data_IF_174975005989
#
_entry.id   IF_174975005989
#
_cell.length_a   1.000
_cell.length_b   1.000
_cell.length_c   1.000
_cell.angle_alpha   90.00
_cell.angle_beta   90.00
_cell.angle_gamma   90.00
#
_symmetry.space_group_name_H-M   'P 1'
#
loop_
_entity.id
_entity.type
_entity.pdbx_description
1 polymer ?
#
# COMPACT_ATOMS: atom_id res chain seq x y z
N UNK A 1 18.53 6.57 -31.60
CA UNK A 1 19.18 7.36 -30.63
C UNK A 1 18.04 7.55 -30.10
N UNK A 2 17.22 6.92 -28.96
CA UNK A 2 15.73 7.32 -28.50
C UNK A 2 16.04 8.14 -26.97
N UNK A 3 15.12 9.16 -26.74
CA UNK A 3 15.13 10.52 -26.42
C UNK A 3 14.49 10.15 -24.87
N UNK A 4 15.50 10.85 -23.94
CA UNK A 4 15.09 11.01 -22.73
C UNK A 4 13.88 11.73 -22.44
N UNK A 5 13.23 11.06 -21.36
CA UNK A 5 12.00 12.39 -21.01
C UNK A 5 11.93 12.98 -20.08
N UNK A 6 11.82 14.57 -20.82
CA UNK A 6 12.24 15.61 -20.11
C UNK A 6 11.67 15.97 -18.33
N UNK A 7 10.23 14.68 -18.45
CA UNK A 7 9.46 15.03 -16.71
C UNK A 7 10.51 14.21 -16.14
N UNK A 8 11.17 13.01 -16.51
CA UNK A 8 11.75 11.71 -15.03
C UNK A 8 13.03 12.95 -15.09
N UNK A 9 13.56 13.21 -15.75
CA UNK A 9 14.72 14.31 -15.68
C UNK A 9 14.53 15.45 -15.02
N UNK A 10 13.57 16.25 -14.88
CA UNK A 10 12.84 17.64 -14.42
C UNK A 10 12.63 17.11 -12.78
N UNK A 11 11.64 15.85 -12.40
CA UNK A 11 12.02 14.85 -11.59
C UNK A 11 12.81 14.74 -10.53
N UNK A 12 13.83 14.47 -10.96
CA UNK A 12 14.95 14.31 -10.57
C UNK A 12 16.31 14.99 -9.93
N UNK A 13 16.15 16.21 -11.22
CA UNK A 13 16.82 17.70 -10.48
C UNK A 13 15.66 17.90 -9.13
N UNK A 14 14.69 17.92 -9.13
CA UNK A 14 13.80 19.16 -8.39
C UNK A 14 14.01 18.06 -6.77
N UNK A 15 14.27 16.50 -6.86
CA UNK A 15 14.38 15.80 -5.96
C UNK A 15 15.71 15.81 -5.46
N UNK A 16 16.72 16.40 -6.36
CA UNK A 16 18.38 16.15 -5.59
C UNK A 16 18.72 17.57 -5.36
N UNK A 17 18.21 18.65 -6.13
CA UNK A 17 18.77 20.15 -6.05
C UNK A 17 19.41 20.42 -7.09
N UNK A 18 20.20 21.62 -6.87
CA UNK A 18 21.24 22.47 -7.83
C UNK A 18 22.44 21.44 -7.67
N UNK A 19 22.36 19.88 -6.66
CA UNK A 19 23.83 19.60 -6.55
C UNK A 19 23.88 18.91 -7.84
N UNK A 20 22.53 17.88 -8.38
CA UNK A 20 22.83 17.00 -9.37
C UNK A 20 22.39 18.05 -10.47
N UNK A 21 22.00 19.12 -10.76
CA UNK A 21 22.39 19.77 -11.36
C UNK A 21 23.94 19.94 -12.56
N UNK A 22 24.45 20.42 -11.22
CA UNK A 22 25.92 20.78 -11.45
C UNK A 22 27.00 19.25 -11.58
N UNK A 23 26.10 17.85 -11.28
CA UNK A 23 26.79 16.92 -11.21
C UNK A 23 26.54 16.79 -12.53
N UNK A 24 25.39 16.62 -12.90
CA UNK A 24 24.34 16.53 -14.67
C UNK A 24 25.56 17.51 -15.67
N UNK A 25 25.77 18.75 -15.70
CA UNK A 25 26.92 19.60 -16.29
C UNK A 25 28.11 19.18 -16.87
N UNK A 26 28.73 18.98 -14.92
CA UNK A 26 30.32 18.20 -15.24
C UNK A 26 30.13 16.87 -15.96
N UNK A 27 28.90 16.19 -15.69
CA UNK A 27 29.33 14.65 -16.07
C UNK A 27 29.05 14.27 -17.86
N UNK A 28 27.93 15.53 -18.25
CA UNK A 28 27.34 15.20 -19.22
C UNK A 28 28.06 16.30 -20.00
N UNK A 29 26.62 17.20 -20.69
CA UNK A 29 26.94 18.22 -21.55
C UNK A 29 26.05 19.48 -21.11
N UNK A 30 26.75 21.21 -20.78
CA UNK A 30 26.16 21.94 -19.98
C UNK A 30 24.69 22.19 -20.41
N UNK A 31 24.64 22.32 -21.72
CA UNK A 31 23.11 22.47 -22.86
C UNK A 31 22.31 21.53 -22.77
N UNK A 32 22.61 19.98 -22.44
CA UNK A 32 21.69 19.39 -22.28
C UNK A 32 20.39 19.39 -21.78
N UNK A 33 21.11 20.05 -20.59
CA UNK A 33 19.10 19.96 -19.53
C UNK A 33 18.60 21.35 -20.41
N UNK A 34 19.19 22.37 -21.01
CA UNK A 34 18.79 22.97 -21.72
C UNK A 34 17.92 22.47 -23.05
N UNK A 35 18.30 21.80 -24.08
CA UNK A 35 18.10 21.11 -24.84
C UNK A 35 16.65 20.02 -25.19
N UNK A 36 16.82 19.86 -23.64
CA UNK A 36 15.19 19.46 -22.94
C UNK A 36 14.08 20.08 -22.78
N UNK A 37 14.51 20.88 -23.05
CA UNK A 37 13.47 22.06 -23.16
C UNK A 37 12.61 21.77 -21.04
N UNK A 38 13.44 21.83 -20.32
CA UNK A 38 12.82 21.65 -19.16
C UNK A 38 11.90 23.33 -18.35
N UNK A 39 11.09 22.78 -18.21
CA UNK A 39 10.57 24.14 -17.37
C UNK A 39 11.57 24.45 -16.35
N UNK A 40 12.16 25.55 -15.50
CA UNK A 40 12.99 25.83 -15.22
C UNK A 40 12.60 24.90 -13.41
N UNK A 41 13.29 24.45 -12.70
CA UNK A 41 13.15 23.16 -11.82
C UNK A 41 12.86 24.12 -10.44
N UNK A 42 12.20 24.01 -9.74
CA UNK A 42 11.99 24.85 -8.34
C UNK A 42 12.61 24.36 -7.81
N UNK A 43 12.80 23.01 -7.62
CA UNK A 43 13.74 22.28 -6.28
C UNK A 43 13.02 22.29 -5.03
N UNK A 44 11.50 23.03 -4.95
CA UNK A 44 10.65 22.85 -3.88
C UNK A 44 10.98 21.68 -2.77
N UNK A 45 11.24 20.57 -3.65
CA UNK A 45 11.17 18.77 -2.98
C UNK A 45 12.19 18.67 -2.16
N UNK A 46 13.51 19.64 -2.94
CA UNK A 46 14.86 19.38 -1.96
C UNK A 46 14.67 20.63 -1.14
N UNK A 47 14.27 21.65 -0.92
CA UNK A 47 14.14 22.65 0.25
C UNK A 47 13.33 21.89 1.22
N UNK A 48 12.60 21.09 1.31
CA UNK A 48 12.05 20.50 2.19
C UNK A 48 12.92 19.44 2.73
N UNK A 49 13.20 18.89 1.61
CA UNK A 49 14.21 17.57 2.24
C UNK A 49 15.52 17.86 2.86
N UNK A 50 16.34 19.04 2.45
CA UNK A 50 17.65 19.25 3.16
C UNK A 50 17.50 19.18 4.84
N UNK A 51 16.96 19.37 5.29
CA UNK A 51 16.58 19.19 7.26
C UNK A 51 16.94 17.65 7.31
N UNK A 52 16.81 16.97 6.59
CA UNK A 52 16.81 15.47 6.78
C UNK A 52 18.01 14.55 6.23
N UNK A 53 18.85 15.69 5.24
CA UNK A 53 19.42 14.88 5.05
C UNK A 53 21.00 15.27 6.05
N UNK A 54 21.64 14.10 6.65
CA UNK A 54 22.65 13.85 7.35
C UNK A 54 23.72 14.73 6.15
N UNK A 55 24.90 15.00 7.26
CA UNK A 55 26.57 15.71 6.52
C UNK A 55 27.01 14.33 6.12
N UNK A 56 27.20 13.26 7.05
CA UNK A 56 27.54 11.72 6.70
C UNK A 56 27.47 11.33 5.56
N UNK A 57 26.21 11.29 5.12
CA UNK A 57 25.90 11.09 3.69
C UNK A 57 26.06 11.27 2.44
N UNK A 58 27.16 12.73 2.35
CA UNK A 58 26.97 13.61 1.76
C UNK A 58 27.71 12.83 0.60
N UNK A 59 28.78 12.03 1.05
CA UNK A 59 29.66 11.46 0.12
C UNK A 59 28.92 10.25 -0.71
N UNK A 60 28.25 9.53 0.03
CA UNK A 60 26.77 8.41 -0.71
C UNK A 60 26.13 9.53 -1.70
N UNK A 61 25.43 10.56 -1.31
CA UNK A 61 24.49 11.54 -2.34
C UNK A 61 25.29 11.81 -3.30
N UNK A 62 26.58 12.01 -3.07
CA UNK A 62 27.40 12.59 -4.73
C UNK A 62 27.53 11.03 -5.52
N UNK A 63 28.05 10.12 -5.31
CA UNK A 63 28.25 9.07 -5.64
C UNK A 63 27.17 8.65 -6.64
N UNK A 64 25.81 8.24 -6.14
CA UNK A 64 24.10 8.70 -6.80
C UNK A 64 23.93 9.81 -7.45
N UNK A 65 24.29 10.73 -7.28
CA UNK A 65 23.66 11.62 -8.64
C UNK A 65 24.79 11.51 -9.37
N UNK A 66 26.02 11.22 -9.54
CA UNK A 66 27.20 10.51 -10.72
C UNK A 66 26.56 9.76 -11.44
N UNK A 67 25.80 8.88 -10.74
CA UNK A 67 25.11 7.08 -11.33
C UNK A 67 24.09 7.74 -12.14
N UNK A 68 23.35 8.82 -11.78
CA UNK A 68 22.27 9.34 -12.42
C UNK A 68 22.28 9.83 -13.33
N UNK A 69 23.62 10.77 -13.82
CA UNK A 69 23.94 11.57 -14.80
C UNK A 69 24.51 10.56 -15.44
N UNK A 70 25.93 9.72 -15.34
CA UNK A 70 26.21 8.94 -15.93
C UNK A 70 25.82 7.87 -17.13
N UNK A 71 24.35 6.88 -16.03
CA UNK A 71 23.10 6.42 -16.95
C UNK A 71 21.83 7.00 -17.22
N UNK A 72 21.92 8.50 -17.86
CA UNK A 72 20.75 9.12 -17.82
C UNK A 72 19.80 8.64 -18.95
N UNK A 73 20.95 7.85 -19.78
CA UNK A 73 20.15 7.44 -21.37
C UNK A 73 19.42 5.99 -21.00
N UNK A 74 19.82 5.56 -20.20
CA UNK A 74 19.10 4.06 -19.78
C UNK A 74 18.07 4.23 -18.31
N UNK A 75 18.73 5.33 -17.55
CA UNK A 75 17.36 5.88 -16.51
C UNK A 75 16.14 6.39 -17.59
N UNK A 76 16.48 7.30 -17.88
CA UNK A 76 15.42 8.08 -18.14
C UNK A 76 14.57 8.11 -19.72
N UNK A 77 15.15 6.72 -19.98
CA UNK A 77 14.29 6.22 -21.45
C UNK A 77 13.21 6.19 -21.55
N UNK A 78 12.62 6.92 -22.38
CA UNK A 78 11.05 6.91 -22.80
C UNK A 78 10.35 5.18 -22.94
N UNK A 79 11.44 4.28 -23.90
CA UNK A 79 10.56 3.17 -24.10
C UNK A 79 10.75 2.50 -22.66
N UNK A 80 10.94 2.99 -21.29
CA UNK A 80 10.95 2.28 -20.00
C UNK A 80 9.49 2.41 -19.56
N UNK A 81 8.67 3.51 -19.99
CA UNK A 81 7.42 3.72 -19.53
C UNK A 81 6.51 3.34 -20.50
N UNK A 82 6.86 2.40 -21.97
CA UNK A 82 6.22 1.92 -22.91
C UNK A 82 5.87 0.80 -22.76
N UNK A 83 7.25 0.03 -22.34
CA UNK A 83 7.18 -1.43 -21.71
C UNK A 83 6.08 -1.70 -20.90
N UNK A 84 5.16 -1.99 -21.44
CA UNK A 84 4.08 -3.20 -20.97
C UNK A 84 4.78 -4.06 -20.35
N UNK A 85 5.11 -4.32 -19.10
CA UNK A 85 5.37 -5.33 -18.07
C UNK A 85 4.05 -5.57 -18.33
N UNK A 86 3.72 -7.15 -18.71
CA UNK A 86 2.91 -7.63 -18.94
C UNK A 86 3.09 -7.98 -17.10
N UNK A 87 1.66 -7.91 -16.28
CA UNK A 87 2.26 -8.03 -14.83
C UNK A 87 2.30 -9.42 -15.13
N UNK A 88 3.13 -10.15 -14.43
CA UNK A 88 3.85 -11.67 -14.02
C UNK A 88 2.29 -11.67 -13.63
N UNK A 89 1.62 -12.55 -14.61
CA UNK A 89 0.59 -13.08 -13.68
C UNK A 89 1.48 -14.21 -12.48
N UNK A 90 1.82 -13.98 -11.48
CA UNK A 90 2.26 -14.31 -10.42
C UNK A 90 1.37 -15.28 -10.01
N UNK A 91 1.86 -16.27 -9.95
CA UNK A 91 0.51 -17.50 -9.21
C UNK A 91 0.63 -16.99 -7.91
N UNK A 92 -0.70 -17.01 -6.71
CA UNK A 92 -0.62 -16.50 -5.72
C UNK A 92 -0.28 -17.64 -5.22
N UNK A 93 0.81 -17.40 -4.47
CA UNK A 93 1.12 -18.10 -3.22
C UNK A 93 2.53 -18.52 -3.68
N UNK A 94 3.06 -18.21 -4.62
CA UNK A 94 5.04 -18.75 -4.89
C UNK A 94 5.64 -18.14 -4.51
N UNK A 95 5.87 -18.57 -2.50
CA UNK A 95 6.60 -18.15 -1.45
C UNK A 95 8.12 -18.25 -2.04
N UNK A 96 8.36 -19.01 -2.76
CA UNK A 96 10.01 -19.34 -3.07
C UNK A 96 10.96 -17.92 -3.58
N UNK A 97 10.25 -17.28 -4.03
CA UNK A 97 10.82 -16.47 -5.05
C UNK A 97 10.85 -14.88 -4.23
N UNK A 98 10.05 -14.61 -3.07
CA UNK A 98 9.98 -13.35 -2.19
C UNK A 98 9.34 -13.30 -1.20
N UNK A 99 10.17 -12.94 0.32
CA UNK A 99 9.52 -12.55 1.80
C UNK A 99 8.56 -12.05 1.55
N UNK A 100 7.45 -12.46 2.35
CA UNK A 100 6.07 -11.43 2.41
C UNK A 100 6.81 -10.43 3.49
N UNK A 101 7.08 -8.84 2.43
CA UNK A 101 7.40 -7.36 3.06
C UNK A 101 6.44 -7.38 3.85
N UNK A 102 6.36 -6.36 5.07
CA UNK A 102 5.63 -5.60 5.81
C UNK A 102 5.10 -4.51 5.12
N UNK A 103 4.07 -3.86 5.38
CA UNK A 103 3.47 -3.07 4.30
C UNK A 103 4.46 -2.09 4.53
N UNK A 104 4.87 -0.95 4.10
CA UNK A 104 5.55 0.44 3.63
C UNK A 104 5.26 1.30 4.67
N UNK A 105 4.46 1.31 5.16
CA UNK A 105 3.36 2.03 6.69
C UNK A 105 4.43 1.11 7.71
N UNK A 106 4.79 0.63 7.83
CA UNK A 106 5.61 -0.52 8.75
C UNK A 106 7.38 0.46 8.73
N UNK A 107 7.62 0.51 7.66
CA UNK A 107 9.07 1.61 7.42
C UNK A 107 9.10 2.63 7.62
N UNK A 108 7.86 3.29 7.59
CA UNK A 108 7.77 4.72 7.46
C UNK A 108 7.24 5.51 9.27
N UNK A 109 7.59 6.42 9.54
CA UNK A 109 7.29 6.84 10.55
C UNK A 109 6.13 7.57 10.76
N UNK A 110 5.05 7.39 10.77
CA UNK A 110 3.51 7.85 10.52
C UNK A 110 2.97 8.01 11.90
N UNK A 111 2.39 9.01 12.03
CA UNK A 111 1.14 9.18 13.10
C UNK A 111 -0.10 8.00 13.08
N UNK A 112 -0.60 7.61 14.18
CA UNK A 112 -1.39 6.80 13.56
C UNK A 112 -2.60 7.21 13.33
N UNK A 113 -3.13 8.56 13.43
CA UNK A 113 -4.40 9.01 12.26
C UNK A 113 -4.04 9.33 10.70
N UNK A 114 -3.05 9.11 10.72
CA UNK A 114 -2.34 8.85 9.41
C UNK A 114 -2.31 7.71 9.06
N UNK A 115 -1.97 6.60 9.37
CA UNK A 115 -2.10 4.99 9.31
C UNK A 115 -3.30 4.59 9.04
N UNK A 116 -4.53 5.43 10.07
CA UNK A 116 -5.68 4.81 9.60
C UNK A 116 -6.31 5.41 8.26
N UNK A 117 -5.78 6.68 8.06
CA UNK A 117 -6.36 7.20 6.85
C UNK A 117 -5.71 6.31 5.43
N UNK A 118 -4.41 5.92 5.36
CA UNK A 118 -3.93 5.40 4.45
C UNK A 118 -4.83 4.11 4.43
N UNK A 119 -4.67 3.64 5.47
CA UNK A 119 -5.74 1.84 5.02
C UNK A 119 -6.96 2.31 4.47
N UNK A 120 -7.49 2.93 5.20
CA UNK A 120 -9.51 3.11 4.78
C UNK A 120 -9.28 3.89 3.57
N UNK A 121 -7.99 4.34 2.81
CA UNK A 121 -8.29 5.28 0.89
C UNK A 121 -7.77 3.83 0.46
N UNK A 122 -7.19 2.87 1.33
CA UNK A 122 -6.50 1.38 0.46
C UNK A 122 -7.78 0.59 0.18
N UNK A 123 -9.11 0.95 1.26
CA UNK A 123 -10.27 -0.28 0.80
C UNK A 123 -10.94 0.22 -0.22
N UNK A 124 -11.41 -0.76 -0.60
CA UNK A 124 -12.28 -0.86 -2.03
C UNK A 124 -13.56 -1.42 -1.12
N UNK A 125 -14.76 -1.29 -2.00
CA UNK A 125 -16.17 -2.22 -1.75
C UNK A 125 -15.88 -3.53 -2.85
N UNK A 126 -16.33 -4.72 -1.67
CA UNK A 126 -15.58 -5.89 -2.05
C UNK A 126 -15.09 -6.59 -1.69
N UNK A 127 -13.48 -5.69 -0.98
CA UNK A 127 -12.64 -6.11 -0.67
C UNK A 127 -12.64 -7.09 0.96
N UNK A 128 -11.98 -7.96 0.77
CA UNK A 128 -12.19 -9.11 2.25
C UNK A 128 -11.47 -8.69 3.36
N UNK A 129 -11.79 -8.64 4.78
CA UNK A 129 -11.47 -7.94 5.64
C UNK A 129 -11.20 -9.64 6.89
N UNK A 130 -10.42 -9.69 7.38
CA UNK A 130 -10.79 -10.05 8.81
C UNK A 130 -10.71 -9.69 10.09
N UNK A 131 -11.81 -9.62 10.89
CA UNK A 131 -12.01 -8.87 12.26
C UNK A 131 -12.29 -9.85 13.04
N UNK A 132 -12.44 -9.25 14.22
CA UNK A 132 -12.78 -9.88 15.78
C UNK A 132 -14.05 -9.15 16.06
N UNK A 133 -15.20 -10.11 16.70
CA UNK A 133 -16.31 -9.31 17.38
C UNK A 133 -15.88 -8.84 18.82
N UNK A 134 -16.11 -7.52 18.52
CA UNK A 134 -15.86 -7.05 19.64
C UNK A 134 -17.12 -7.03 20.61
N UNK A 135 -18.04 -6.14 20.06
CA UNK A 135 -19.54 -6.70 20.75
C UNK A 135 -20.67 -6.91 20.07
N UNK A 136 -21.89 -7.44 20.48
CA UNK A 136 -23.15 -7.66 19.64
C UNK A 136 -23.64 -6.27 20.17
N UNK A 137 -24.38 -5.83 19.38
CA UNK A 137 -25.21 -4.61 19.24
C UNK A 137 -26.52 -4.49 18.69
N UNK A 138 -27.66 -3.56 19.28
CA UNK A 138 -29.04 -3.75 18.98
C UNK A 138 -29.25 -3.39 17.09
N UNK A 139 -28.15 -2.47 16.26
CA UNK A 139 -28.24 -2.59 14.86
C UNK A 139 -27.43 -3.90 14.05
N UNK A 140 -26.15 -4.53 15.30
CA UNK A 140 -25.60 -5.54 14.76
C UNK A 140 -24.44 -6.00 15.58
N UNK A 141 -23.15 -6.40 14.75
CA UNK A 141 -22.11 -6.73 14.95
C UNK A 141 -21.00 -5.20 14.93
N UNK A 142 -20.50 -5.11 16.36
CA UNK A 142 -19.63 -4.43 15.83
C UNK A 142 -17.79 -4.83 16.16
N UNK A 143 -17.42 -5.07 15.00
CA UNK A 143 -15.88 -5.49 14.78
C UNK A 143 -14.75 -4.84 15.20
N UNK A 144 -13.32 -5.62 14.82
CA UNK A 144 -12.18 -4.61 14.91
C UNK A 144 -11.48 -5.36 13.91
N UNK A 145 -10.31 -4.45 13.13
CA UNK A 145 -10.41 -5.33 12.18
C UNK A 145 -8.79 -5.71 12.38
N UNK A 146 -8.69 -6.97 11.74
CA UNK A 146 -6.96 -7.62 12.37
C UNK A 146 -6.27 -7.27 11.04
N UNK A 147 -6.98 -7.66 9.86
CA UNK A 147 -5.72 -7.88 8.59
C UNK A 147 -6.84 -7.86 7.58
N UNK A 148 -5.98 -7.06 6.51
CA UNK A 148 -7.45 -7.39 5.01
C UNK A 148 -6.42 -8.25 4.51
N UNK A 149 -7.35 -9.10 3.51
CA UNK A 149 -7.08 -9.86 2.79
C UNK A 149 -6.73 -9.42 0.86
N UNK A 150 -5.81 -9.56 1.11
CA UNK A 150 -4.82 -8.88 -0.23
C UNK A 150 -3.74 -9.91 -0.54
N UNK A 151 -2.98 -9.68 -1.72
CA UNK A 151 -1.64 -10.08 -2.03
C UNK A 151 -0.23 -9.42 -1.05
N UNK A 152 -0.77 -8.72 -0.36
CA UNK A 152 0.20 -8.23 0.72
C UNK A 152 -0.45 -8.06 1.81
N UNK A 153 -0.96 -8.71 2.41
CA UNK A 153 -2.13 -8.74 3.73
C UNK A 153 -1.50 -7.49 4.41
N UNK A 154 -2.14 -6.54 5.10
CA UNK A 154 -1.74 -5.55 6.13
C UNK A 154 -2.38 -5.44 7.26
N UNK A 155 -1.51 -5.57 8.18
CA UNK A 155 -1.82 -6.07 9.82
C UNK A 155 -2.15 -5.04 10.78
N UNK A 156 -3.30 -4.66 10.90
CA UNK A 156 -3.81 -3.33 11.46
C UNK A 156 -4.59 -3.20 12.94
N UNK A 157 -4.38 -4.59 13.34
CA UNK A 157 -4.51 -4.46 15.26
C UNK A 157 -4.66 -3.92 15.69
N UNK A 158 -3.16 -3.08 15.75
CA UNK A 158 -2.45 -1.52 16.36
C UNK A 158 -3.58 -0.62 16.54
N UNK A 159 -4.33 -0.55 15.20
CA UNK A 159 -4.85 0.94 14.58
C UNK A 159 -6.10 0.69 15.22
N UNK A 160 -6.84 -0.40 15.53
CA UNK A 160 -8.08 -0.44 16.36
C UNK A 160 -9.65 0.13 15.81
N UNK A 161 -9.42 0.05 14.86
CA UNK A 161 -10.35 0.16 13.51
C UNK A 161 -11.60 -0.43 13.47
N UNK A 162 -12.69 0.25 13.44
CA UNK A 162 -13.81 -0.17 14.15
C UNK A 162 -14.92 -0.87 12.57
N UNK A 163 -15.40 -1.57 12.39
CA UNK A 163 -16.33 -2.22 11.33
C UNK A 163 -17.52 -2.58 12.08
N UNK A 164 -18.45 -1.86 11.23
CA UNK A 164 -19.96 -2.56 11.63
C UNK A 164 -20.49 -3.35 10.45
N UNK A 165 -21.38 -4.30 11.17
CA UNK A 165 -22.09 -5.18 10.78
C UNK A 165 -23.77 -5.33 10.56
N UNK A 166 -24.81 -4.93 10.12
CA UNK A 166 -26.40 -4.82 10.33
C UNK A 166 -26.29 -5.84 10.07
N UNK A 167 -27.44 -6.67 11.19
CA UNK A 167 -27.95 -8.24 11.57
C UNK A 167 -28.81 -8.80 10.26
N UNK A 168 -29.19 -7.82 9.36
CA UNK A 168 -29.51 -8.15 8.11
C UNK A 168 -28.49 -8.83 6.86
N UNK A 169 -27.18 -8.33 7.20
CA UNK A 169 -26.30 -8.48 6.47
C UNK A 169 -25.20 -9.89 7.06
N UNK A 170 -25.38 -10.77 8.54
CA UNK A 170 -24.49 -11.58 8.95
C UNK A 170 -25.62 -12.75 7.84
N UNK A 171 -24.76 -13.81 8.46
CA UNK A 171 -24.76 -15.52 7.59
C UNK A 171 -24.77 -15.85 9.11
N UNK A 172 -25.15 -17.08 9.01
CA UNK A 172 -25.35 -17.82 10.75
C UNK A 172 -23.81 -18.19 11.29
N UNK A 173 -23.82 -18.10 12.17
CA UNK A 173 -22.32 -18.64 12.40
C UNK A 173 -22.24 -20.04 12.67
N UNK A 174 -21.49 -20.92 11.68
CA UNK A 174 -21.35 -22.32 11.96
C UNK A 174 -20.13 -22.42 12.89
N UNK A 175 -19.73 -23.59 13.58
CA UNK A 175 -18.62 -23.87 14.12
C UNK A 175 -18.00 -25.32 13.45
N UNK A 176 -17.04 -25.10 13.66
CA UNK A 176 -15.74 -26.57 12.95
C UNK A 176 -16.51 -27.88 13.08
N UNK A 177 -17.71 -28.16 13.76
CA UNK A 177 -18.60 -29.45 13.93
C UNK A 177 -19.54 -28.66 13.02
N UNK A 178 -19.97 -28.19 12.51
CA UNK A 178 -20.95 -27.96 11.40
C UNK A 178 -22.28 -27.05 12.56
N UNK A 179 -22.36 -27.10 13.62
CA UNK A 179 -23.53 -26.91 14.79
C UNK A 179 -23.43 -24.93 14.16
N UNK A 180 -24.40 -24.55 13.82
CA UNK A 180 -24.89 -23.25 14.01
C UNK A 180 -25.58 -22.81 15.51
N UNK A 181 -24.79 -21.16 15.58
CA UNK A 181 -24.83 -20.74 16.58
C UNK A 181 -24.75 -19.08 16.58
N UNK A 182 -25.31 -18.40 17.58
CA UNK A 182 -24.83 -17.16 17.45
C UNK A 182 -23.46 -16.35 17.38
N UNK A 183 -23.32 -15.27 16.87
CA UNK A 183 -21.60 -14.63 17.57
C UNK A 183 -22.07 -14.23 18.34
N UNK A 184 -20.43 -14.26 18.84
CA UNK A 184 -20.05 -14.06 20.21
C UNK A 184 -18.73 -13.34 20.04
N UNK A 185 -18.38 -12.73 21.23
CA UNK A 185 -17.46 -11.70 21.47
C UNK A 185 -16.39 -12.41 21.33
N UNK A 186 -15.47 -11.95 20.54
CA UNK A 186 -14.28 -12.66 20.17
C UNK A 186 -14.35 -13.85 19.13
N UNK A 187 -14.83 -13.69 18.69
CA UNK A 187 -15.35 -14.35 17.61
C UNK A 187 -14.13 -13.97 16.16
N UNK A 188 -13.49 -14.81 15.33
CA UNK A 188 -13.08 -14.38 14.05
C UNK A 188 -13.58 -14.54 13.00
N UNK A 189 -13.73 -13.14 12.06
CA UNK A 189 -14.84 -13.69 11.13
C UNK A 189 -14.17 -13.13 10.00
N UNK A 190 -14.86 -13.56 8.67
CA UNK A 190 -14.17 -13.07 7.70
C UNK A 190 -15.45 -12.36 6.96
N UNK A 191 -15.00 -11.16 6.38
CA UNK A 191 -16.47 -10.44 5.83
C UNK A 191 -16.01 -10.02 4.64
N UNK A 192 -16.75 -9.00 3.91
CA UNK A 192 -16.36 -8.32 3.06
C UNK A 192 -17.12 -6.89 2.99
N UNK A 193 -16.10 -5.58 2.59
CA UNK A 193 -16.40 -4.05 2.60
C UNK A 193 -17.56 -3.89 2.09
N UNK A 194 -18.59 -3.31 2.91
CA UNK A 194 -19.50 -2.67 1.61
C UNK A 194 -19.56 -1.18 1.46
N UNK A 195 -19.41 -0.50 2.32
CA UNK A 195 -19.12 0.86 2.11
C UNK A 195 -17.42 1.29 3.18
N UNK A 196 -16.61 2.32 2.89
CA UNK A 196 -15.97 3.12 3.50
C UNK A 196 -16.17 4.52 3.61
N UNK A 197 -15.75 5.32 4.82
CA UNK A 197 -16.28 6.95 4.76
C UNK A 197 -14.45 7.08 5.25
N UNK A 198 -13.50 7.41 4.81
CA UNK A 198 -12.49 7.90 5.24
C UNK A 198 -12.47 8.46 6.56
N UNK A 199 -13.14 10.26 5.74
CA UNK A 199 -13.47 11.29 7.25
C UNK A 199 -14.23 10.65 8.10
N UNK A 200 -14.70 9.68 8.52
CA UNK A 200 -15.81 9.64 9.54
C UNK A 200 -15.25 8.39 10.13
N UNK A 201 -13.65 7.84 9.47
CA UNK A 201 -13.10 6.47 9.84
C UNK A 201 -14.08 5.44 10.42
N UNK A 202 -15.27 5.56 9.17
CA UNK A 202 -16.24 4.28 9.37
C UNK A 202 -16.11 3.59 8.19
N UNK A 203 -16.24 2.16 8.67
CA UNK A 203 -15.91 1.04 7.92
C UNK A 203 -17.46 0.28 8.14
N UNK A 204 -18.65 -0.40 7.02
CA UNK A 204 -19.70 -0.95 7.22
C UNK A 204 -19.06 -2.28 6.33
N UNK A 205 -19.24 -3.60 6.73
CA UNK A 205 -19.09 -4.26 5.82
C UNK A 205 -20.52 -5.09 6.07
N UNK A 206 -20.22 -6.78 4.75
CA UNK A 206 -21.66 -7.27 4.73
C UNK A 206 -20.95 -9.18 5.27
N UNK A 207 -21.53 -9.98 5.04
CA UNK A 207 -21.35 -11.46 5.26
C UNK A 207 -22.23 -12.19 4.35
N UNK A 208 -23.13 -11.50 3.57
CA UNK A 208 -24.06 -12.35 2.94
C UNK A 208 -24.38 -11.86 0.86
N UNK A 209 -22.43 -11.20 0.57
CA UNK A 209 -22.29 -10.56 -0.38
C UNK A 209 -20.92 -11.70 -0.91
N UNK A 210 -20.83 -11.54 -2.27
CA UNK A 210 -19.84 -12.40 -2.57
C UNK A 210 -18.47 -11.48 -2.60
N UNK A 211 -17.28 -11.99 -2.38
CA UNK A 211 -15.89 -10.65 -2.36
C UNK A 211 -16.03 -10.61 -3.94
N UNK A 212 -15.49 -9.47 -4.45
CA UNK A 212 -14.73 -9.06 -5.51
C UNK A 212 -13.91 -10.15 -6.41
N UNK A 213 -13.82 -9.89 -7.40
CA UNK A 213 -12.88 -10.75 -8.36
C UNK A 213 -11.36 -10.23 -7.95
N UNK A 214 -10.29 -10.81 -8.04
CA UNK A 214 -8.89 -10.60 -8.26
C UNK A 214 -8.41 -10.70 -6.50
N UNK A 215 -9.64 -10.94 -5.67
CA UNK A 215 -8.83 -11.29 -3.81
C UNK A 215 -8.45 -12.53 -3.73
N UNK A 216 -7.42 -12.42 -3.27
CA UNK A 216 -6.62 -13.58 -2.32
C UNK A 216 -7.38 -14.79 -1.74
N UNK A 217 -6.79 -15.57 -2.16
CA UNK A 217 -7.51 -17.30 -1.26
C UNK A 217 -8.13 -16.43 -0.07
N UNK A 218 -9.38 -16.90 0.44
CA UNK A 218 -10.02 -16.53 1.54
C UNK A 218 -11.17 -17.69 1.97
N UNK A 219 -11.40 -17.63 3.02
CA UNK A 219 -12.60 -18.64 4.09
C UNK A 219 -13.60 -18.03 3.52
N UNK A 220 -14.71 -18.83 3.51
CA UNK A 220 -16.45 -18.15 3.38
C UNK A 220 -16.58 -17.46 4.08
N UNK A 221 -17.21 -16.47 3.87
CA UNK A 221 -17.89 -15.02 4.59
C UNK A 221 -18.63 -15.70 6.08
N UNK A 222 -17.98 -15.38 6.67
CA UNK A 222 -19.14 -15.28 8.56
C UNK A 222 -17.47 -16.16 9.29
N UNK A 223 -17.99 -17.02 9.86
CA UNK A 223 -17.12 -17.35 11.41
C UNK A 223 -16.55 -18.13 10.92
N UNK A 224 -14.52 -17.64 10.98
CA UNK A 224 -13.82 -18.45 11.31
C UNK A 224 -12.42 -19.22 12.32
N UNK A 225 -11.65 -19.64 12.03
CA UNK A 225 -11.20 -20.21 13.23
C UNK A 225 -9.25 -19.27 12.98
N UNK A 226 -8.70 -19.61 13.96
CA UNK A 226 -7.03 -18.69 13.86
C UNK A 226 -6.41 -19.40 12.88
N UNK A 227 -6.65 -20.76 12.64
CA UNK A 227 -6.44 -21.59 11.55
C UNK A 227 -6.22 -20.95 9.82
N UNK A 228 -7.16 -20.26 9.98
CA UNK A 228 -8.02 -19.93 8.47
C UNK A 228 -7.28 -18.39 8.60
N UNK A 229 -6.73 -17.19 9.50
CA UNK A 229 -5.79 -16.35 9.56
C UNK A 229 -4.66 -16.37 8.34
N UNK A 230 -4.58 -15.34 7.67
CA UNK A 230 -3.09 -15.07 6.91
C UNK A 230 -1.68 -15.67 7.73
N UNK A 231 -0.73 -15.83 7.34
CA UNK A 231 0.53 -16.11 8.13
C UNK A 231 1.24 -14.94 8.73
N UNK A 232 0.99 -14.09 7.59
CA UNK A 232 1.34 -12.55 8.48
C UNK A 232 0.90 -11.88 9.25
N UNK A 233 -0.41 -12.53 9.78
CA UNK A 233 -1.14 -12.52 11.43
C UNK A 233 -0.83 -13.76 11.97
N UNK A 234 -0.01 -14.33 12.01
CA UNK A 234 -0.11 -15.46 13.33
C UNK A 234 1.60 -15.03 13.65
#
# INVERSE_FOLDING_TARGET
MESMDARLVAQALNYHGQQLQKVWEGERNENELAMLNLKEPNFEIYQQRQKTLSFGDRGKRLKLQQFLAKKADALYDKANLEKTVEPIKQELGDEEFYATMPGLDTFVTMEKSQRIRNFLESLVVGDVIYAQVMSKSAPGLLLKVLCNCSDCPRVVTELGIKVLILNTATVPAVDKKGVTRGYMANDLVCVVVSEVNVEAERVVAVMNMPAREGQAPHPPMGLIHSDDLPEAYK
#
